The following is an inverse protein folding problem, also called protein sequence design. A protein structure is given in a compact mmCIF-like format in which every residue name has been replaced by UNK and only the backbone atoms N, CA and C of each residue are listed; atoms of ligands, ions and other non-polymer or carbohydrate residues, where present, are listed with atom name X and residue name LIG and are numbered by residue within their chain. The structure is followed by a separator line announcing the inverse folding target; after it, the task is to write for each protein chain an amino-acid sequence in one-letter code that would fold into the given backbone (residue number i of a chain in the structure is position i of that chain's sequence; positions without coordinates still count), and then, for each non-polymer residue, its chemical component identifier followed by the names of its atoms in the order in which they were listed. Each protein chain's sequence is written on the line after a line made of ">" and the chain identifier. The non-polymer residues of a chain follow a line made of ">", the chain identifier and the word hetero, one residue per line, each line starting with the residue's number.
data_IF_218909485356
#
_entry.id   IF_218909485356
#
_cell.length_a   1.000
_cell.length_b   1.000
_cell.length_c   1.000
_cell.angle_alpha   90.00
_cell.angle_beta   90.00
_cell.angle_gamma   90.00
#
_symmetry.space_group_name_H-M   'P 1'
#
loop_
_entity.id
_entity.type
_entity.pdbx_description
1 polymer ?
#
# COMPACT_ATOMS: atom_id res chain seq x y z
N UNK A 1 14.17 -4.22 -3.28
CA UNK A 1 14.51 -4.81 -1.99
C UNK A 1 14.12 -4.13 -1.21
N UNK A 2 12.12 -3.85 -1.46
CA UNK A 2 11.53 -3.30 -0.05
C UNK A 2 11.70 -4.41 1.37
N UNK A 3 12.70 -3.97 2.14
CA UNK A 3 13.00 -5.13 3.75
C UNK A 3 11.44 -4.48 4.46
N UNK A 4 10.52 -4.81 4.78
CA UNK A 4 9.73 -5.05 5.57
C UNK A 4 10.74 -4.05 6.99
N UNK A 5 10.22 -3.00 7.08
CA UNK A 5 11.00 -1.70 8.72
C UNK A 5 10.49 -2.66 9.68
N UNK A 6 9.99 -3.91 9.96
CA UNK A 6 10.32 -4.22 11.27
C UNK A 6 11.29 -4.97 11.36
N UNK A 7 12.05 -5.39 10.09
CA UNK A 7 13.15 -6.54 10.10
C UNK A 7 14.41 -5.64 10.04
N UNK A 8 14.43 -4.22 9.20
CA UNK A 8 15.40 -3.17 9.25
C UNK A 8 15.41 -2.61 10.83
N UNK A 9 14.26 -2.73 11.93
CA UNK A 9 14.31 -1.90 12.76
C UNK A 9 14.80 -3.33 14.18
N UNK A 10 14.71 -4.35 13.65
CA UNK A 10 15.06 -5.48 14.46
C UNK A 10 16.78 -5.23 14.66
N UNK A 11 17.48 -5.54 12.87
CA UNK A 11 18.73 -5.13 12.66
C UNK A 11 19.45 -3.85 13.47
N UNK A 12 18.53 -3.22 14.14
CA UNK A 12 19.28 -2.16 13.97
C UNK A 12 19.25 -2.03 16.00
N UNK A 13 18.34 -2.18 16.46
CA UNK A 13 18.20 -3.01 17.61
C UNK A 13 19.25 -4.06 18.22
N UNK A 14 19.65 -4.91 17.15
CA UNK A 14 20.87 -5.90 17.76
C UNK A 14 21.97 -5.47 17.77
N UNK A 15 22.32 -4.58 16.92
CA UNK A 15 23.82 -3.46 16.11
C UNK A 15 24.00 -2.77 17.74
N UNK A 16 22.45 -2.30 18.08
CA UNK A 16 23.30 -1.33 19.40
C UNK A 16 22.84 -2.22 20.93
N UNK A 17 22.62 -3.52 20.82
CA UNK A 17 22.23 -4.50 21.75
C UNK A 17 22.40 -4.03 22.86
N UNK A 18 24.40 -4.30 22.91
CA UNK A 18 25.54 -4.36 24.36
C UNK A 18 25.28 -2.46 24.26
N UNK A 19 24.71 -1.29 23.94
CA UNK A 19 24.91 0.05 24.55
C UNK A 19 23.86 0.01 25.59
N UNK A 20 24.21 1.16 26.71
CA UNK A 20 23.61 1.37 27.14
C UNK A 20 21.97 2.13 27.03
N UNK A 21 21.04 1.70 27.99
CA UNK A 21 19.67 1.97 27.55
C UNK A 21 19.30 2.91 27.20
N UNK A 22 20.47 4.28 27.66
CA UNK A 22 20.04 6.01 27.07
C UNK A 22 20.52 6.03 25.90
N UNK A 23 22.02 5.35 25.58
CA UNK A 23 22.92 4.94 24.12
C UNK A 23 22.26 4.26 23.26
N UNK A 24 21.48 3.39 23.56
CA UNK A 24 20.49 3.11 22.60
C UNK A 24 19.10 3.45 22.13
N UNK A 25 18.68 4.26 23.23
CA UNK A 25 17.31 4.85 22.59
C UNK A 25 17.81 6.34 21.85
N UNK A 26 19.26 6.88 21.95
CA UNK A 26 19.31 7.63 21.23
C UNK A 26 20.04 7.89 19.77
N UNK A 27 20.69 6.45 19.75
CA UNK A 27 21.01 5.51 18.34
C UNK A 27 20.01 5.40 17.61
N UNK A 28 19.13 4.83 18.46
CA UNK A 28 17.80 3.94 17.45
C UNK A 28 16.75 5.63 16.85
N UNK A 29 16.77 6.36 18.09
CA UNK A 29 16.19 7.40 17.39
C UNK A 29 16.60 8.64 16.22
N UNK A 30 18.20 8.91 16.31
CA UNK A 30 18.93 8.91 15.22
C UNK A 30 18.98 8.21 14.16
N UNK A 31 18.78 7.18 13.84
CA UNK A 31 18.37 6.04 12.61
C UNK A 31 17.01 6.54 12.58
N UNK A 32 16.00 6.83 12.91
CA UNK A 32 14.84 6.74 12.80
C UNK A 32 14.61 7.98 12.07
N UNK A 33 15.15 9.33 12.91
CA UNK A 33 15.18 10.56 12.16
C UNK A 33 15.59 10.40 10.77
N UNK A 34 16.91 9.93 10.37
CA UNK A 34 17.64 9.78 9.28
C UNK A 34 16.70 9.10 8.31
N UNK A 35 15.82 7.97 8.46
CA UNK A 35 15.19 7.31 7.82
C UNK A 35 13.86 8.08 7.09
N UNK A 36 13.28 8.74 8.16
CA UNK A 36 11.87 9.67 8.01
C UNK A 36 12.96 11.07 6.85
N UNK A 37 13.68 11.25 6.74
CA UNK A 37 14.66 12.31 6.67
C UNK A 37 14.73 12.26 5.17
N UNK A 38 15.30 11.19 5.00
CA UNK A 38 15.83 10.15 3.34
C UNK A 38 14.24 10.29 2.64
N UNK A 39 13.54 9.46 3.38
CA UNK A 39 11.85 9.33 2.70
C UNK A 39 11.22 10.52 2.24
N UNK A 40 11.39 11.91 2.91
CA UNK A 40 10.30 13.29 2.84
C UNK A 40 11.31 13.86 2.18
N UNK A 41 12.60 13.62 1.58
CA UNK A 41 13.51 13.90 0.39
C UNK A 41 12.89 13.17 -0.89
N UNK A 42 13.08 11.98 -0.73
CA UNK A 42 12.87 10.82 -1.83
C UNK A 42 11.32 11.37 -1.93
N UNK A 43 10.08 11.19 -1.38
CA UNK A 43 9.18 12.06 -1.86
C UNK A 43 8.94 13.18 -2.32
N UNK A 44 9.80 14.07 -1.87
CA UNK A 44 9.65 15.45 -2.39
C UNK A 44 9.58 15.51 -4.34
N UNK A 45 10.25 14.48 -4.55
CA UNK A 45 10.58 14.47 -6.16
C UNK A 45 10.03 14.01 -6.66
N UNK A 46 9.02 12.76 -6.16
CA UNK A 46 7.62 11.60 -6.91
C UNK A 46 6.55 12.80 -7.19
N UNK A 47 6.12 12.31 -8.74
CA UNK A 47 5.37 13.33 -9.31
C UNK A 47 4.03 12.90 -9.04
N UNK A 48 3.81 12.07 -8.69
CA UNK A 48 2.55 11.61 -8.38
C UNK A 48 2.07 11.49 -6.91
N UNK A 49 0.61 11.08 -6.69
CA UNK A 49 0.65 11.26 -5.00
C UNK A 49 0.57 10.10 -4.24
N UNK A 50 0.94 8.97 -4.75
CA UNK A 50 1.36 7.55 -3.98
C UNK A 50 2.99 7.73 -4.38
N UNK A 51 3.46 6.67 -3.76
CA UNK A 51 4.67 6.14 -3.37
C UNK A 51 4.64 4.83 -4.95
N UNK A 52 5.86 5.65 -5.67
CA UNK A 52 6.31 4.50 -6.44
C UNK A 52 5.82 3.23 -6.30
N UNK A 53 6.04 2.63 -5.64
CA UNK A 53 5.46 1.12 -5.74
C UNK A 53 4.11 0.75 -5.40
N UNK A 54 3.10 1.73 -5.29
CA UNK A 54 2.11 2.14 -4.65
C UNK A 54 1.17 2.46 -6.44
N UNK A 55 1.84 3.21 -6.98
CA UNK A 55 1.95 3.33 -8.80
C UNK A 55 1.81 2.33 -9.42
N UNK A 56 2.79 1.94 -9.49
CA UNK A 56 3.04 0.64 -10.45
C UNK A 56 1.91 -0.25 -10.07
N UNK A 57 1.96 -0.89 -8.63
CA UNK A 57 0.41 -1.55 -8.27
C UNK A 57 -0.87 -0.87 -9.32
N UNK A 58 -0.98 -0.03 -8.84
CA UNK A 58 -2.49 0.82 -9.32
C UNK A 58 -2.50 0.47 -11.05
N UNK A 59 -1.14 0.78 -11.08
CA UNK A 59 -0.95 0.38 -12.82
C UNK A 59 -1.32 -1.13 -13.75
N UNK A 60 -1.18 -2.08 -12.65
CA UNK A 60 -1.01 -3.28 -13.20
C UNK A 60 -2.23 -3.73 -12.58
N UNK A 61 -3.15 -3.06 -11.49
CA UNK A 61 -4.38 -3.51 -11.76
C UNK A 61 -5.00 -2.45 -12.78
N UNK A 62 -5.36 -1.24 -12.69
CA UNK A 62 -5.69 -0.56 -14.08
C UNK A 62 -5.51 -1.50 -15.29
N UNK A 63 -4.88 -2.26 -15.85
CA UNK A 63 -4.24 -2.93 -16.72
C UNK A 63 -4.74 -3.99 -17.14
N UNK A 64 -5.65 -4.60 -15.59
CA UNK A 64 -6.31 -5.83 -15.48
C UNK A 64 -7.49 -5.50 -15.33
N UNK A 65 -8.20 -4.03 -15.25
CA UNK A 65 -9.49 -3.91 -15.21
C UNK A 65 -10.19 -3.58 -16.80
N UNK A 66 -9.26 -3.05 -17.66
CA UNK A 66 -9.46 -2.98 -19.32
C UNK A 66 -10.50 -4.25 -20.02
N UNK A 67 -10.30 -5.32 -19.18
CA UNK A 67 -11.05 -6.37 -20.06
C UNK A 67 -12.22 -6.88 -19.23
N UNK A 68 -12.90 -6.30 -17.90
CA UNK A 68 -13.54 -6.58 -17.21
C UNK A 68 -14.90 -5.43 -17.54
N UNK A 69 -16.53 -6.34 -17.40
CA UNK A 69 -17.93 -5.83 -17.56
C UNK A 69 -18.24 -5.24 -16.62
N UNK A 70 -18.56 -4.02 -16.25
CA UNK A 70 -19.69 -3.46 -15.10
C UNK A 70 -20.97 -3.49 -15.22
N UNK A 71 -21.43 -3.97 -14.72
CA UNK A 71 -23.28 -3.78 -14.45
C UNK A 71 -23.33 -2.84 -13.43
N UNK A 72 -24.35 -1.68 -13.39
CA UNK A 72 -24.78 -1.04 -12.14
C UNK A 72 -25.90 -2.45 -11.24
N UNK A 73 -25.88 -2.29 -10.40
CA UNK A 73 -26.60 -3.43 -9.56
C UNK A 73 -27.40 -2.41 -8.68
N UNK A 74 -27.57 -1.77 -7.45
CA UNK A 74 -28.39 -0.87 -6.83
C UNK A 74 -27.14 -0.15 -5.78
N UNK A 75 -27.97 1.39 -5.73
CA UNK A 75 -27.25 2.45 -5.27
C UNK A 75 -25.83 2.57 -5.33
N UNK A 76 -24.42 2.44 -4.60
CA UNK A 76 -23.19 2.55 -4.77
C UNK A 76 -22.87 0.68 -5.65
N UNK A 77 -23.60 0.07 -5.37
CA UNK A 77 -23.00 -1.36 -5.95
C UNK A 77 -23.42 -2.40 -6.96
N UNK A 78 -22.27 -2.49 -7.67
CA UNK A 78 -22.12 -2.60 -8.96
C UNK A 78 -21.43 -4.04 -9.31
N UNK A 79 -22.23 -4.94 -10.21
CA UNK A 79 -21.54 -6.25 -10.67
C UNK A 79 -20.73 -6.76 -11.21
N UNK A 80 -19.08 -6.88 -11.09
CA UNK A 80 -18.22 -6.63 -12.45
C UNK A 80 -17.61 -8.06 -12.86
N UNK A 81 -17.69 -8.31 -13.86
CA UNK A 81 -17.51 -9.71 -14.40
C UNK A 81 -16.18 -9.54 -15.30
N UNK A 82 -15.86 -10.54 -14.63
CA UNK A 82 -14.40 -10.96 -15.25
C UNK A 82 -14.50 -13.02 -15.40
N UNK A 83 -13.31 -13.34 -14.67
CA UNK A 83 -13.12 -14.83 -14.82
C UNK A 83 -14.28 -15.41 -13.66
N UNK A 84 -14.61 -14.05 -12.85
CA UNK A 84 -15.69 -14.94 -11.99
C UNK A 84 -16.37 -13.19 -11.85
N UNK A 85 -17.58 -13.53 -10.92
CA UNK A 85 -18.75 -12.12 -10.80
C UNK A 85 -18.16 -11.80 -9.62
N UNK A 86 -18.04 -10.28 -9.38
CA UNK A 86 -17.62 -9.89 -7.90
C UNK A 86 -18.67 -8.56 -7.71
N UNK A 87 -18.92 -8.13 -6.55
CA UNK A 87 -19.51 -7.37 -6.48
C UNK A 87 -18.90 -6.14 -5.83
N UNK A 88 -19.03 -5.03 -5.77
CA UNK A 88 -18.04 -4.04 -5.47
C UNK A 88 -18.72 -2.60 -5.13
N UNK A 89 -18.95 -2.51 -3.90
CA UNK A 89 -19.42 -1.01 -3.23
C UNK A 89 -18.16 -0.35 -3.07
N UNK A 90 -18.79 1.13 -3.67
CA UNK A 90 -17.98 2.07 -3.98
C UNK A 90 -18.02 2.93 -2.88
N UNK A 91 -19.23 3.03 -1.75
CA UNK A 91 -19.65 3.65 -0.48
C UNK A 91 -18.70 2.83 0.54
N UNK A 92 -18.91 1.96 0.57
CA UNK A 92 -18.33 1.02 1.69
C UNK A 92 -16.89 0.25 1.39
N UNK A 93 -16.18 0.89 0.37
CA UNK A 93 -14.88 0.69 -0.02
C UNK A 93 -14.84 -0.83 0.10
N UNK A 94 -15.53 -1.66 -0.61
CA UNK A 94 -15.49 -3.10 -0.11
C UNK A 94 -15.57 -3.49 -1.68
N UNK A 95 -14.70 -4.81 -2.33
CA UNK A 95 -15.32 -6.11 -3.06
C UNK A 95 -15.13 -7.36 -2.82
N UNK A 96 -15.87 -7.78 -3.00
CA UNK A 96 -16.25 -9.38 -2.99
C UNK A 96 -14.47 -10.32 -3.01
N UNK A 97 -13.81 -9.62 -4.11
CA UNK A 97 -12.61 -10.40 -3.82
C UNK A 97 -11.37 -9.69 -2.72
N UNK A 98 -12.04 -9.41 -1.77
CA UNK A 98 -11.23 -8.84 -0.91
C UNK A 98 -9.73 -8.27 -0.76
N UNK A 99 -9.07 -8.06 -1.91
CA UNK A 99 -7.81 -7.50 -2.53
C UNK A 99 -7.77 -5.87 -1.76
N UNK A 100 -9.08 -5.22 -1.96
CA UNK A 100 -9.26 -4.04 -1.73
C UNK A 100 -8.69 -3.53 0.22
N UNK A 101 -9.63 -4.55 0.00
CA UNK A 101 -9.31 -4.49 1.84
C UNK A 101 -8.38 -4.98 2.80
N UNK A 102 -8.04 -5.71 2.10
CA UNK A 102 -6.36 -6.39 2.08
C UNK A 102 -5.28 -5.40 1.73
N UNK A 103 -5.64 -4.71 0.46
CA UNK A 103 -4.43 -3.81 0.07
C UNK A 103 -4.56 -2.50 0.56
N UNK A 104 -5.77 -2.35 1.29
CA UNK A 104 -5.75 -0.70 1.59
C UNK A 104 -6.05 0.25 0.06
N UNK A 105 -6.00 -0.57 -0.78
CA UNK A 105 -5.84 0.47 -2.04
C UNK A 105 -7.31 -0.36 -3.33
N UNK A 106 -7.82 -0.10 -4.29
CA UNK A 106 -9.16 -0.26 -5.44
C UNK A 106 -8.24 -1.61 -5.73
N UNK A 107 -8.80 -2.57 -5.77
CA UNK A 107 -8.72 -3.74 -7.03
C UNK A 107 -8.90 -3.48 -8.66
N UNK A 108 -8.68 -4.72 -9.29
CA UNK A 108 -9.24 -4.12 -10.62
C UNK A 108 -10.45 -4.21 -10.71
N UNK A 109 -10.94 -5.08 -9.59
CA UNK A 109 -12.60 -4.45 -10.08
C UNK A 109 -13.14 -3.37 -9.48
N UNK A 110 -12.69 -2.68 -8.51
CA UNK A 110 -12.99 -1.34 -7.91
C UNK A 110 -12.34 -0.15 -8.76
N UNK A 111 -11.77 -0.58 -9.73
CA UNK A 111 -11.20 0.37 -10.85
C UNK A 111 -11.60 0.63 -11.69
N UNK A 112 -12.66 -0.68 -12.11
CA UNK A 112 -13.26 -1.02 -13.60
C UNK A 112 -14.56 -0.16 -13.51
N UNK A 113 -15.16 -0.03 -11.71
CA UNK A 113 -16.66 0.76 -11.69
C UNK A 113 -16.17 2.40 -11.55
#
# INVERSE_FOLDING_TARGET
>A
MTTNFGQLFRDWVSDVSEFPITQMVDALRGRMMELNYTRRVDSSQWLTRLTPSMEEKLQDETSKAISLQVLHSHGSTFEVRGEAVDIVDIDNWDCTCKAWQLNGSPCCHAIAV
#
